data_IF_814895691773
#
_entry.id   IF_814895691773
#
_cell.length_a   1.000
_cell.length_b   1.000
_cell.length_c   1.000
_cell.angle_alpha   90.00
_cell.angle_beta   90.00
_cell.angle_gamma   90.00
#
_symmetry.space_group_name_H-M   'P 1'
#
loop_
_entity.id
_entity.type
_entity.pdbx_description
1 polymer ?
#
# COMPACT_ATOMS: atom_id res chain seq x y z
N UNK A 1 -11.56 -24.85 3.77
CA UNK A 1 -10.35 -23.83 2.87
C UNK A 1 -9.60 -23.84 2.11
N UNK A 2 -9.11 -23.42 1.22
CA UNK A 2 -8.18 -23.67 -0.06
C UNK A 2 -7.09 -22.88 0.66
N UNK A 3 -5.73 -23.24 0.51
CA UNK A 3 -4.51 -22.75 1.06
C UNK A 3 -4.35 -21.39 1.25
N UNK A 4 -4.80 -20.59 -0.39
CA UNK A 4 -5.05 -19.25 -0.31
C UNK A 4 -5.85 -18.37 0.80
N UNK A 5 -7.11 -19.01 1.32
CA UNK A 5 -7.76 -18.33 2.24
C UNK A 5 -7.45 -18.80 3.31
N UNK A 6 -6.25 -19.35 3.43
CA UNK A 6 -5.58 -19.73 5.10
C UNK A 6 -4.37 -18.23 4.94
N UNK A 7 -4.00 -18.48 3.93
CA UNK A 7 -3.06 -17.09 3.43
C UNK A 7 -3.02 -15.84 3.66
N UNK A 8 -4.24 -15.51 2.91
CA UNK A 8 -5.51 -14.17 3.23
C UNK A 8 -5.90 -14.22 5.16
N UNK A 9 -6.07 -14.96 5.41
CA UNK A 9 -6.58 -14.80 7.01
C UNK A 9 -5.34 -14.36 7.72
N UNK A 10 -3.67 -15.29 7.41
CA UNK A 10 -2.86 -14.80 8.23
C UNK A 10 -2.39 -14.00 7.88
N UNK A 11 -2.36 -13.49 6.76
CA UNK A 11 -1.58 -12.00 6.71
C UNK A 11 -2.67 -10.58 7.34
N UNK A 12 -4.19 -11.30 6.90
CA UNK A 12 -5.11 -10.04 7.72
C UNK A 12 -4.61 -9.71 8.83
N UNK A 13 -4.36 -10.87 9.67
CA UNK A 13 -4.31 -10.96 11.44
C UNK A 13 -2.79 -10.10 11.22
N UNK A 14 -1.50 -10.47 10.58
CA UNK A 14 -0.79 -9.90 10.57
C UNK A 14 -1.18 -8.19 10.39
N UNK A 15 -1.10 -7.31 8.99
CA UNK A 15 -1.44 -6.28 8.98
C UNK A 15 -2.44 -5.75 10.35
N UNK A 16 -3.10 -6.62 11.03
CA UNK A 16 -4.23 -5.75 12.27
C UNK A 16 -3.34 -5.88 13.32
N UNK A 17 -1.91 -6.72 13.68
CA UNK A 17 -1.45 -6.74 14.86
C UNK A 17 -0.27 -5.63 14.43
N UNK A 18 0.02 -5.32 13.22
CA UNK A 18 1.06 -3.72 13.13
C UNK A 18 0.06 -2.74 13.90
N UNK A 19 -1.26 -2.85 12.73
CA UNK A 19 -2.12 -1.39 12.57
C UNK A 19 -2.06 -1.04 14.59
N UNK A 20 -2.22 -2.47 15.23
CA UNK A 20 -2.47 -2.04 17.32
C UNK A 20 -1.15 -1.59 17.67
N UNK A 21 -0.52 -1.75 16.88
CA UNK A 21 0.93 -1.32 17.71
C UNK A 21 1.09 0.32 17.34
N UNK A 22 0.88 0.88 16.12
CA UNK A 22 0.74 2.07 14.89
C UNK A 22 -0.32 2.91 15.73
N UNK A 23 -1.53 2.32 15.81
CA UNK A 23 -2.77 3.43 16.20
C UNK A 23 -3.26 2.63 16.80
N UNK A 24 -4.05 3.42 17.44
CA UNK A 24 -5.89 3.59 18.14
C UNK A 24 -7.19 3.51 17.30
N UNK A 25 -6.67 3.99 16.44
CA UNK A 25 -7.93 5.02 15.21
C UNK A 25 -8.79 3.61 14.81
N UNK A 26 -10.05 3.45 14.48
CA UNK A 26 -10.51 2.76 13.59
C UNK A 26 -9.75 2.31 12.19
N UNK A 27 -10.35 1.27 12.40
CA UNK A 27 -9.58 0.91 10.72
C UNK A 27 -10.36 -0.62 10.46
N UNK A 28 -10.11 -0.95 9.04
CA UNK A 28 -11.03 -1.51 8.20
C UNK A 28 -9.84 -2.32 7.28
N UNK A 29 -9.78 -3.65 7.74
CA UNK A 29 -9.11 -4.90 6.45
C UNK A 29 -9.90 -5.49 5.50
N UNK A 30 -9.94 -5.16 4.73
CA UNK A 30 -10.79 -5.88 3.28
C UNK A 30 -9.31 -6.85 2.50
N UNK A 31 -9.94 -8.17 1.90
CA UNK A 31 -8.58 -8.54 0.90
C UNK A 31 -9.93 -9.16 -0.47
N UNK A 32 -9.20 -8.72 -1.41
CA UNK A 32 -9.37 -9.24 -3.33
C UNK A 32 -8.90 -9.86 -3.47
N UNK A 33 -8.83 -10.94 -4.29
CA UNK A 33 -8.40 -11.72 -4.93
C UNK A 33 -8.05 -11.22 -6.54
N UNK A 34 -6.94 -10.98 -6.93
CA UNK A 34 -6.17 -10.61 -8.27
C UNK A 34 -5.89 -11.38 -8.86
N UNK A 35 -5.94 -12.18 -9.96
CA UNK A 35 -5.77 -13.30 -10.54
C UNK A 35 -3.90 -12.62 -11.15
N UNK A 36 -3.91 -11.72 -11.42
CA UNK A 36 -2.12 -11.36 -11.79
C UNK A 36 -1.45 -10.83 -10.30
N UNK A 37 -2.00 -10.44 -9.26
CA UNK A 37 -1.53 -9.44 -8.35
C UNK A 37 -1.51 -11.20 -7.09
N UNK A 38 -2.74 -11.62 -7.10
CA UNK A 38 -2.94 -12.42 -5.55
C UNK A 38 -3.99 -11.79 -4.86
N UNK A 39 -3.66 -11.95 -3.28
CA UNK A 39 -4.93 -10.92 -2.62
C UNK A 39 -4.03 -9.43 -2.73
N UNK A 40 -5.02 -8.37 -2.76
CA UNK A 40 -5.07 -6.93 -2.72
C UNK A 40 -5.42 -6.76 -1.09
N UNK A 41 -4.56 -6.55 -0.50
CA UNK A 41 -5.02 -5.76 0.94
C UNK A 41 -5.67 -4.50 1.19
N UNK A 42 -6.62 -4.09 1.58
CA UNK A 42 -7.22 -2.83 1.64
C UNK A 42 -7.69 -2.03 3.24
N UNK A 43 -6.52 -1.07 3.59
CA UNK A 43 -6.56 -0.39 4.45
C UNK A 43 -6.96 0.57 4.84
N UNK A 44 -8.40 0.70 5.10
CA UNK A 44 -8.77 2.00 5.81
C UNK A 44 -9.15 2.56 6.92
N UNK A 45 -8.23 3.76 7.01
CA UNK A 45 -8.45 4.22 8.19
C UNK A 45 -8.67 6.03 8.76
N UNK A 46 -8.96 5.66 9.87
CA UNK A 46 -10.14 6.81 10.15
C UNK A 46 -9.19 8.00 10.77
N UNK A 47 -8.49 8.48 10.11
CA UNK A 47 -7.65 9.38 10.06
C UNK A 47 -7.16 10.59 9.25
N UNK A 48 -6.56 11.45 9.59
CA UNK A 48 -6.08 12.51 8.34
C UNK A 48 -4.80 12.17 7.44
N UNK A 49 -4.87 12.68 6.56
CA UNK A 49 -3.69 12.29 5.20
C UNK A 49 -2.24 12.11 5.91
N UNK A 50 -1.98 12.85 6.72
CA UNK A 50 -0.94 12.98 7.34
C UNK A 50 -0.41 11.89 8.42
N UNK A 51 -1.28 11.28 9.23
CA UNK A 51 -0.89 10.56 10.04
C UNK A 51 -0.96 8.80 9.10
N UNK A 52 -1.99 9.42 8.53
CA UNK A 52 -2.63 8.05 7.23
C UNK A 52 -1.01 7.65 6.48
N UNK A 53 -0.84 8.48 6.04
CA UNK A 53 0.50 8.11 5.21
C UNK A 53 1.93 7.82 6.25
N UNK A 54 2.21 8.68 7.47
CA UNK A 54 2.78 7.48 8.41
C UNK A 54 2.76 6.13 8.50
N UNK A 55 1.52 5.84 9.04
CA UNK A 55 1.23 4.36 8.83
C UNK A 55 1.66 3.55 7.96
N UNK A 56 0.79 4.23 7.05
CA UNK A 56 1.17 3.31 5.26
C UNK A 56 2.62 2.90 5.05
N UNK A 57 3.75 4.49 5.44
CA UNK A 57 4.80 4.07 5.37
C UNK A 57 5.76 3.02 5.96
N UNK A 58 5.25 2.74 7.95
CA UNK A 58 5.19 1.84 8.24
C UNK A 58 5.34 0.66 7.79
N UNK A 59 3.88 0.21 7.28
CA UNK A 59 3.44 -1.06 7.26
C UNK A 59 3.92 -1.19 5.98
N UNK A 60 3.85 -0.45 4.91
CA UNK A 60 5.12 -1.04 3.59
C UNK A 60 6.44 -1.25 3.89
N UNK A 61 7.07 -0.74 5.40
CA UNK A 61 8.40 -1.31 5.37
C UNK A 61 8.61 -2.52 5.86
N UNK A 62 7.48 -2.84 6.50
CA UNK A 62 7.09 -4.67 7.25
C UNK A 62 6.42 -5.36 6.55
N UNK A 63 5.40 -4.88 5.54
CA UNK A 63 4.75 -5.95 4.61
C UNK A 63 5.34 -5.64 3.44
N UNK A 64 7.26 -6.06 3.16
CA UNK A 64 7.78 -5.76 1.39
C UNK A 64 6.95 -6.92 0.73
N UNK A 65 6.40 -6.52 -0.34
CA UNK A 65 6.06 -7.13 -1.57
C UNK A 65 4.54 -7.65 -1.64
N UNK A 66 4.01 -7.52 -0.23
CA UNK A 66 2.91 -7.52 -0.17
C UNK A 66 1.59 -5.99 -0.68
N UNK A 67 0.63 -6.60 -1.67
CA UNK A 67 0.00 -5.43 -1.74
C UNK A 67 -1.12 -5.20 -0.90
N UNK A 68 -0.47 -3.94 -0.75
CA UNK A 68 -1.26 -3.07 0.13
C UNK A 68 -1.92 -1.67 -0.52
N UNK A 69 -3.18 -1.07 -0.26
CA UNK A 69 -3.99 -0.58 -0.96
C UNK A 69 -4.44 0.48 0.06
N UNK A 70 -3.98 1.79 0.59
CA UNK A 70 -4.02 2.73 2.00
C UNK A 70 -4.86 3.82 1.84
N UNK A 71 -6.09 3.75 2.73
CA UNK A 71 -6.83 4.77 2.33
C UNK A 71 -6.97 5.82 3.87
N UNK A 72 -7.99 6.85 4.00
CA UNK A 72 -8.07 7.38 4.73
C UNK A 72 -9.63 8.52 4.76
N UNK A 73 -9.94 8.42 5.89
CA UNK A 73 -11.13 9.22 5.72
C UNK A 73 -11.41 10.92 6.77
N UNK A 74 -10.47 10.98 6.63
CA UNK A 74 -10.52 11.99 7.47
C UNK A 74 -9.53 13.05 6.74
N UNK A 75 -9.53 14.43 7.28
CA UNK A 75 -9.10 15.51 6.09
C UNK A 75 -7.76 15.33 5.35
N UNK A 76 -7.51 15.64 3.97
CA UNK A 76 -6.26 15.42 3.69
C UNK A 76 -5.84 16.96 4.24
N UNK A 77 -5.20 16.82 4.90
CA UNK A 77 -4.28 18.06 5.84
C UNK A 77 -2.53 18.43 5.34
N UNK A 78 -2.40 17.76 4.14
CA UNK A 78 -1.23 18.05 3.53
C UNK A 78 -1.13 18.51 2.29
N UNK A 79 -0.38 19.57 1.90
CA UNK A 79 -0.10 19.85 0.14
C UNK A 79 0.02 18.77 -0.85
N UNK A 80 -0.07 18.92 -2.05
CA UNK A 80 -0.26 17.85 -2.99
C UNK A 80 0.95 17.45 -3.62
N UNK A 81 2.29 18.41 -3.14
CA UNK A 81 3.24 18.53 -3.11
C UNK A 81 4.09 17.44 -2.09
N UNK A 82 3.69 17.37 -0.51
CA UNK A 82 3.79 16.58 0.38
C UNK A 82 3.42 14.89 0.05
N UNK A 83 2.15 15.13 -0.55
CA UNK A 83 1.15 14.21 -0.92
C UNK A 83 2.04 13.61 -1.86
N UNK A 84 2.92 13.73 -3.06
CA UNK A 84 3.05 13.57 -4.00
C UNK A 84 4.78 12.58 -3.39
N UNK A 85 5.34 13.46 -3.00
CA UNK A 85 6.67 12.69 -1.96
C UNK A 85 6.60 11.85 -1.18
N UNK A 86 5.96 12.05 0.01
CA UNK A 86 5.29 10.75 0.51
C UNK A 86 4.83 9.55 0.02
N UNK A 87 4.02 9.37 -1.20
CA UNK A 87 3.48 8.48 -2.15
C UNK A 87 4.97 8.06 -2.92
N UNK A 88 5.89 8.67 -3.27
CA UNK A 88 7.11 8.50 -3.93
C UNK A 88 7.64 7.30 -2.83
N UNK A 89 8.08 8.15 -1.85
CA UNK A 89 8.72 6.73 -0.40
C UNK A 89 8.12 6.01 -0.51
N UNK A 90 6.76 5.80 -0.40
CA UNK A 90 6.28 4.70 0.25
C UNK A 90 6.46 3.69 -0.74
N UNK A 91 5.96 4.06 -2.21
CA UNK A 91 6.50 2.89 -3.31
C UNK A 91 8.19 2.40 -3.42
N UNK A 92 8.88 3.06 -2.85
CA UNK A 92 9.89 2.99 -2.91
C UNK A 92 10.63 1.61 -1.80
N UNK A 93 9.65 1.58 -0.89
CA UNK A 93 10.01 1.39 0.37
C UNK A 93 9.09 0.02 0.37
N UNK A 94 7.86 -0.20 0.02
CA UNK A 94 7.14 -1.29 -0.04
C UNK A 94 7.69 -2.25 -0.62
N UNK A 95 8.69 -2.35 -1.37
CA UNK A 95 8.77 -3.32 -2.57
C UNK A 95 8.50 -3.77 -3.55
N UNK A 96 7.00 -3.50 -3.25
CA UNK A 96 6.31 -3.72 -4.84
C UNK A 96 6.86 -3.17 -6.32
N UNK A 97 7.90 -4.14 -6.64
CA UNK A 97 8.30 -3.90 -8.24
C UNK A 97 7.02 -4.64 -8.96
N UNK A 98 6.61 -3.22 -9.39
CA UNK A 98 5.19 -2.75 -10.43
C UNK A 98 5.51 -4.08 -11.06
N UNK A 99 4.27 -5.23 -11.30
CA UNK A 99 4.40 -6.43 -12.14
C UNK A 99 3.72 -5.33 -12.99
N UNK A 100 4.49 -4.94 -14.15
CA UNK A 100 4.51 -4.62 -15.51
C UNK A 100 3.51 -5.73 -15.69
N UNK A 101 2.20 -5.46 -16.82
CA UNK A 101 1.89 -6.35 -17.63
C UNK A 101 2.76 -6.52 -18.67
N UNK A 102 3.40 -8.18 -18.88
CA UNK A 102 4.31 -8.79 -19.85
C UNK A 102 4.56 -7.82 -20.93
N UNK A 103 5.19 -7.35 -21.20
CA UNK A 103 5.56 -6.15 -22.35
C UNK A 103 5.65 -4.63 -21.84
N UNK A 104 5.46 -3.95 -20.60
CA UNK A 104 5.90 -2.79 -19.90
C UNK A 104 7.21 -2.80 -19.52
N UNK A 105 7.97 -1.96 -19.75
CA UNK A 105 9.61 -1.51 -19.18
C UNK A 105 8.99 -0.03 -18.30
N UNK A 106 8.77 0.14 -16.78
CA UNK A 106 8.77 1.69 -16.73
C UNK A 106 10.29 2.19 -16.75
N UNK A 107 11.33 1.71 -17.35
CA UNK A 107 12.55 2.27 -17.62
C UNK A 107 12.35 2.62 -18.33
N UNK A 108 11.65 2.43 -19.75
CA UNK A 108 12.06 2.65 -21.32
C UNK A 108 10.65 3.91 -21.50
N UNK A 109 9.91 3.82 -19.97
CA UNK A 109 8.93 4.71 -20.13
C UNK A 109 9.27 6.21 -19.72
N UNK A 110 10.31 6.38 -18.83
CA UNK A 110 11.20 7.24 -18.55
C UNK A 110 11.80 7.73 -18.64
N UNK A 111 13.02 7.07 -19.74
CA UNK A 111 13.67 7.32 -20.54
C UNK A 111 13.31 7.99 -21.77
N UNK A 112 12.05 7.79 -22.61
CA UNK A 112 11.22 8.85 -23.72
C UNK A 112 10.47 9.85 -23.31
N UNK A 113 11.07 9.99 -21.78
CA UNK A 113 10.71 11.75 -20.99
C UNK A 113 11.54 12.70 -21.29
N UNK A 114 13.21 12.51 -21.90
CA UNK A 114 13.90 12.86 -21.32
C UNK A 114 14.41 13.41 -22.79
N UNK A 115 13.33 13.60 -23.97
CA UNK A 115 13.84 14.60 -25.28
C UNK A 115 12.42 15.69 -24.41
N UNK A 116 13.10 16.98 -24.36
CA UNK A 116 12.61 18.12 -24.71
C UNK A 116 13.62 19.25 -24.21
#
# INVERSE_FOLDING_TARGET
>A
MSLSEVEKEHISREIAQELRKLTRLPYKIEAEYEPDWGYIYYVTIDANASEALEINLRLQEEFKEVPIIFEWTGETDVSEEELAEKLAEILLKGGIKAKLAPGFSAVKAVEGNRED
#
